data_IF_438353484234
#
_entry.id   IF_438353484234
#
_cell.length_a   1.000
_cell.length_b   1.000
_cell.length_c   1.000
_cell.angle_alpha   90.00
_cell.angle_beta   90.00
_cell.angle_gamma   90.00
#
_symmetry.space_group_name_H-M   'P 1'
#
loop_
_entity.id
_entity.type
_entity.pdbx_description
1 polymer ?
#
# COMPACT_ATOMS: atom_id res chain seq x y z
N UNK A 1 11.37 -7.06 16.87
CA UNK A 1 12.21 -7.33 16.14
C UNK A 1 11.99 -6.54 14.24
N UNK A 2 12.26 -5.46 14.41
CA UNK A 2 11.96 -4.55 13.21
C UNK A 2 12.52 -4.67 12.08
N UNK A 3 12.25 -5.80 11.07
CA UNK A 3 13.07 -6.35 10.14
C UNK A 3 12.76 -5.27 8.97
N UNK A 4 14.25 -4.20 9.24
CA UNK A 4 14.07 -3.20 7.90
C UNK A 4 13.88 -3.72 6.08
N UNK A 5 13.64 -4.77 6.29
CA UNK A 5 13.95 -5.86 4.80
C UNK A 5 12.49 -6.02 4.14
N UNK A 6 11.11 -5.79 5.31
CA UNK A 6 9.77 -6.06 5.60
C UNK A 6 9.67 -5.24 3.72
N UNK A 7 8.63 -5.95 2.46
CA UNK A 7 8.46 -5.03 1.44
C UNK A 7 7.21 -4.40 1.75
N UNK A 8 7.22 -3.42 0.67
CA UNK A 8 5.66 -3.13 1.03
C UNK A 8 4.61 -3.53 0.09
N UNK A 9 3.53 -3.60 1.01
CA UNK A 9 2.38 -4.31 0.53
C UNK A 9 1.96 -3.71 -1.06
N UNK A 10 1.79 -4.62 -2.35
CA UNK A 10 1.79 -3.96 -3.28
C UNK A 10 0.19 -3.18 -3.34
N UNK A 11 -0.38 -2.02 -3.85
CA UNK A 11 -1.64 -1.37 -3.94
C UNK A 11 -2.21 -1.95 -5.19
N UNK A 12 -2.91 -2.42 -4.62
CA UNK A 12 -4.45 -2.77 -5.89
C UNK A 12 -4.51 -1.73 -6.78
N UNK A 13 -3.77 -1.78 -8.27
CA UNK A 13 -4.27 -1.05 -9.56
C UNK A 13 -5.22 -1.62 -10.03
N UNK A 14 -6.22 -0.67 -11.12
CA UNK A 14 -6.52 -0.92 -12.38
C UNK A 14 -5.74 -1.36 -13.48
N UNK A 15 -6.00 -2.00 -14.22
CA UNK A 15 -5.16 -2.95 -15.67
C UNK A 15 -4.79 -1.39 -16.13
N UNK A 16 -3.50 -1.10 -16.97
CA UNK A 16 -3.55 -0.27 -17.66
C UNK A 16 -4.35 -0.40 -19.01
N UNK A 17 -4.17 -1.35 -19.40
CA UNK A 17 -5.35 -1.20 -20.56
C UNK A 17 -6.70 -1.28 -20.56
N UNK A 18 -7.28 -1.35 -19.11
CA UNK A 18 -8.49 -0.82 -18.60
C UNK A 18 -8.55 0.49 -18.17
N UNK A 19 -7.63 1.27 -17.70
CA UNK A 19 -7.45 2.39 -17.25
C UNK A 19 -7.73 3.79 -18.15
N UNK A 20 -6.83 2.99 -19.37
CA UNK A 20 -6.53 4.25 -20.25
C UNK A 20 -8.06 4.70 -20.98
N UNK A 21 -9.18 3.92 -21.12
CA UNK A 21 -10.74 3.93 -21.25
C UNK A 21 -11.25 4.90 -20.45
N UNK A 22 -11.10 4.76 -19.36
CA UNK A 22 -11.79 5.66 -18.77
C UNK A 22 -11.61 6.47 -17.47
N UNK A 23 -11.92 7.37 -16.51
CA UNK A 23 -12.16 8.06 -15.69
C UNK A 23 -12.34 7.86 -14.33
N UNK A 24 -12.44 6.24 -14.14
CA UNK A 24 -12.69 5.76 -12.73
C UNK A 24 -10.89 5.75 -12.00
N UNK A 25 -11.04 5.57 -10.70
CA UNK A 25 -9.80 5.45 -9.88
C UNK A 25 -9.29 4.29 -10.20
N UNK A 26 -7.76 4.58 -10.15
CA UNK A 26 -6.93 3.80 -10.62
C UNK A 26 -6.07 2.78 -9.60
N UNK A 27 -6.04 3.94 -8.52
CA UNK A 27 -5.97 3.19 -7.14
C UNK A 27 -6.71 2.68 -6.26
N UNK A 28 -6.83 1.43 -6.09
CA UNK A 28 -8.13 0.54 -6.10
C UNK A 28 -8.10 0.52 -4.38
N UNK A 29 -7.23 1.12 -3.38
CA UNK A 29 -6.99 0.59 -2.46
C UNK A 29 -6.60 -0.81 -1.52
N UNK A 30 -6.13 -0.61 -0.30
CA UNK A 30 -5.78 -2.14 0.41
C UNK A 30 -7.01 -2.90 0.45
N UNK A 31 -7.14 -3.94 0.44
CA UNK A 31 -7.80 -4.61 1.57
C UNK A 31 -7.42 -4.09 3.19
N UNK A 32 -8.24 -4.76 3.81
CA UNK A 32 -8.58 -4.55 5.61
C UNK A 32 -7.05 -4.95 5.97
N UNK A 33 -7.04 -6.19 5.40
CA UNK A 33 -5.84 -7.21 5.62
C UNK A 33 -4.42 -6.51 5.01
N UNK A 34 -4.56 -6.11 4.20
CA UNK A 34 -3.22 -5.19 3.65
C UNK A 34 -2.69 -3.67 4.27
N UNK A 35 -4.03 -3.41 4.48
CA UNK A 35 -4.05 -2.31 5.36
C UNK A 35 -3.16 -2.24 6.57
N UNK A 36 -4.05 -3.07 7.32
CA UNK A 36 -3.50 -3.53 8.61
C UNK A 36 -1.76 -4.34 8.82
N UNK A 37 -1.40 -4.98 7.44
CA UNK A 37 -0.05 -5.57 7.82
C UNK A 37 0.91 -4.61 7.31
N UNK A 38 0.68 -3.52 6.49
CA UNK A 38 1.34 -2.48 6.04
C UNK A 38 1.55 -1.30 6.95
N UNK A 39 0.12 -0.70 8.08
CA UNK A 39 0.15 -0.37 9.51
C UNK A 39 1.70 -0.60 10.28
N UNK A 40 1.94 -2.56 10.14
CA UNK A 40 2.67 -2.64 11.36
C UNK A 40 3.94 -2.83 11.06
N UNK A 41 4.75 -2.37 9.51
CA UNK A 41 5.80 -1.74 9.38
C UNK A 41 6.24 -0.31 9.58
N UNK A 42 5.03 0.10 10.22
CA UNK A 42 5.34 2.01 11.10
C UNK A 42 6.27 1.04 12.26
N UNK A 43 7.61 2.11 12.56
CA UNK A 43 8.57 2.03 13.43
C UNK A 43 8.84 2.64 14.71
N UNK A 44 6.95 3.44 14.50
CA UNK A 44 6.96 4.07 15.95
C UNK A 44 7.91 4.71 16.63
N UNK A 45 8.14 5.63 15.68
CA UNK A 45 9.51 6.83 15.77
C UNK A 45 9.29 7.71 16.87
N UNK A 46 10.14 8.40 17.92
CA UNK A 46 9.44 8.71 18.75
C UNK A 46 10.10 10.23 18.46
N UNK A 47 11.02 10.22 17.34
CA UNK A 47 11.41 11.59 16.72
C UNK A 47 10.89 11.31 15.08
N UNK A 48 9.91 11.59 14.53
CA UNK A 48 9.68 11.25 12.63
C UNK A 48 10.53 12.17 11.94
N UNK A 49 11.36 11.43 11.03
CA UNK A 49 12.17 12.81 9.88
C UNK A 49 11.04 13.83 9.17
#
# INVERSE_FOLDING_TARGET
MHMLTDKMRPMPEQKPAERVKNFQEVALGYTEEDALAEAKRCLECANPL
#
